data_IF_994759810987
#
_entry.id   IF_994759810987
#
_cell.length_a   1.000
_cell.length_b   1.000
_cell.length_c   1.000
_cell.angle_alpha   90.00
_cell.angle_beta   90.00
_cell.angle_gamma   90.00
#
_symmetry.space_group_name_H-M   'P 1'
#
loop_
_entity.id
_entity.type
_entity.pdbx_description
1 polymer ?
#
# COMPACT_ATOMS: atom_id res chain seq x y z
N UNK A 1 -11.54 -63.87 27.55
CA UNK A 1 -11.79 -62.83 26.85
C UNK A 1 -11.71 -61.45 27.83
N UNK A 2 -11.28 -60.73 26.78
CA UNK A 2 -10.83 -59.34 26.98
C UNK A 2 -11.25 -58.48 25.80
N UNK A 3 -12.05 -57.82 25.18
CA UNK A 3 -12.24 -57.15 24.13
C UNK A 3 -11.05 -55.50 24.09
N UNK A 4 -10.32 -55.40 22.79
CA UNK A 4 -9.92 -54.83 22.30
C UNK A 4 -10.97 -53.53 21.97
N UNK A 5 -11.02 -52.26 22.64
CA UNK A 5 -11.41 -51.18 22.25
C UNK A 5 -10.58 -50.21 21.25
N UNK A 6 -10.68 -50.69 19.84
CA UNK A 6 -10.62 -49.55 18.83
C UNK A 6 -10.89 -48.10 18.98
N UNK A 7 -10.24 -47.20 19.38
CA UNK A 7 -10.76 -45.92 19.56
C UNK A 7 -10.71 -45.58 17.93
N UNK A 8 -11.49 -45.08 17.32
CA UNK A 8 -11.53 -43.97 15.71
C UNK A 8 -11.40 -42.72 16.09
N UNK A 9 -9.87 -42.19 15.52
CA UNK A 9 -9.57 -41.13 15.54
C UNK A 9 -9.92 -40.31 14.57
N UNK A 10 -11.31 -39.30 14.69
CA UNK A 10 -11.45 -38.07 13.78
C UNK A 10 -10.46 -37.06 13.34
N UNK A 11 -9.82 -37.43 12.33
CA UNK A 11 -8.49 -36.33 11.83
C UNK A 11 -9.90 -35.12 11.64
N UNK A 12 -9.95 -33.95 12.22
CA UNK A 12 -10.80 -33.29 11.37
C UNK A 12 -9.67 -32.18 10.97
N UNK A 13 -9.70 -32.13 9.43
CA UNK A 13 -8.58 -31.28 8.32
C UNK A 13 -9.90 -29.99 8.59
N UNK A 14 -9.10 -28.92 9.16
CA UNK A 14 -9.04 -27.76 9.07
C UNK A 14 -8.70 -27.29 8.18
N UNK A 15 -10.37 -25.94 7.85
CA UNK A 15 -9.74 -25.96 6.56
C UNK A 15 -8.75 -23.65 7.16
N UNK A 16 -7.94 -24.11 7.33
CA UNK A 16 -7.24 -22.16 7.62
C UNK A 16 -7.73 -21.54 6.21
N UNK A 17 -8.36 -20.20 6.68
CA UNK A 17 -8.88 -19.32 5.43
C UNK A 17 -6.79 -18.78 5.36
N UNK A 18 -6.87 -18.63 3.75
CA UNK A 18 -5.33 -17.78 3.65
C UNK A 18 -5.28 -16.85 4.43
N UNK A 19 -3.93 -16.85 5.21
CA UNK A 19 -3.60 -15.49 5.71
C UNK A 19 -3.67 -14.45 4.85
N UNK A 20 -3.63 -13.02 5.17
CA UNK A 20 -3.90 -11.58 4.50
C UNK A 20 -2.37 -11.32 3.63
N UNK A 21 -2.66 -11.41 2.53
CA UNK A 21 -1.39 -11.30 1.56
C UNK A 21 -0.89 -9.90 2.31
N UNK A 22 0.33 -10.12 3.41
CA UNK A 22 0.91 -8.63 3.48
C UNK A 22 2.29 -8.28 2.61
N UNK A 23 1.76 -7.05 2.31
CA UNK A 23 3.22 -6.64 1.49
C UNK A 23 3.94 -5.45 1.95
N UNK A 24 5.06 -5.37 1.57
CA UNK A 24 5.43 -4.19 1.86
C UNK A 24 5.93 -3.34 0.75
N UNK A 25 5.38 -2.03 1.85
CA UNK A 25 5.07 -1.04 0.57
C UNK A 25 6.32 0.32 0.97
N UNK A 26 7.20 0.52 -0.37
CA UNK A 26 8.17 1.45 0.25
C UNK A 26 7.46 3.09 -1.00
N UNK A 27 7.81 4.01 0.09
CA UNK A 27 7.33 5.09 -0.78
C UNK A 27 8.04 6.57 -0.98
N UNK A 28 8.24 6.93 -1.95
CA UNK A 28 10.19 8.37 -1.97
C UNK A 28 8.78 9.52 -2.45
N UNK A 29 9.07 10.52 -2.73
CA UNK A 29 8.31 11.59 -3.51
C UNK A 29 9.29 12.51 -3.44
N UNK A 30 9.62 12.95 -4.43
CA UNK A 30 10.52 13.93 -5.14
C UNK A 30 10.17 15.33 -5.60
N UNK A 31 10.72 16.23 -5.56
CA UNK A 31 10.45 17.26 -6.09
C UNK A 31 9.87 17.46 -7.73
N UNK A 32 9.43 17.64 -8.67
CA UNK A 32 8.82 17.74 -9.98
C UNK A 32 9.71 19.29 -10.47
N UNK A 33 9.24 19.53 -11.91
CA UNK A 33 9.51 20.40 -12.48
C UNK A 33 9.10 21.64 -12.16
N UNK A 34 7.45 21.15 -11.66
CA UNK A 34 7.34 22.74 -11.06
C UNK A 34 6.80 22.88 -9.14
N UNK A 35 6.83 24.00 -8.91
CA UNK A 35 7.30 24.16 -7.29
C UNK A 35 5.49 23.42 -6.37
N UNK A 36 6.00 22.88 -5.26
CA UNK A 36 4.86 22.06 -4.98
C UNK A 36 4.01 20.86 -5.68
N UNK A 37 4.62 20.20 -6.75
CA UNK A 37 4.45 19.11 -7.24
C UNK A 37 5.80 18.36 -6.75
N UNK A 38 5.38 17.04 -6.56
CA UNK A 38 5.83 15.89 -6.23
C UNK A 38 5.54 14.65 -6.81
N UNK A 39 6.70 14.16 -7.49
CA UNK A 39 6.80 12.72 -8.26
C UNK A 39 6.94 11.77 -7.22
N UNK A 40 5.73 11.13 -6.89
CA UNK A 40 5.92 9.75 -6.15
C UNK A 40 6.13 8.87 -6.71
N UNK A 41 6.71 7.97 -5.78
CA UNK A 41 7.41 6.17 -6.64
C UNK A 41 6.70 5.47 -5.27
N UNK A 42 5.94 4.53 -5.91
CA UNK A 42 5.23 3.62 -4.43
C UNK A 42 6.04 2.20 -5.34
N UNK A 43 6.60 1.51 -4.39
CA UNK A 43 7.09 0.31 -4.61
C UNK A 43 6.44 -1.24 -3.91
N UNK A 44 5.64 -1.77 -4.84
CA UNK A 44 4.68 -2.75 -3.97
C UNK A 44 5.39 -4.28 -4.03
N UNK A 45 5.83 -5.43 -2.74
CA UNK A 45 6.30 -6.17 -3.19
C UNK A 45 5.51 -7.29 -1.63
N UNK A 46 5.50 -8.48 -2.25
CA UNK A 46 4.83 -9.44 -1.16
C UNK A 46 6.07 -9.42 -0.27
N UNK A 47 5.65 -9.37 1.27
CA UNK A 47 6.82 -9.49 2.04
C UNK A 47 6.84 -10.82 2.53
N UNK A 48 6.46 -12.15 2.26
CA UNK A 48 6.83 -13.34 2.29
C UNK A 48 7.89 -14.03 1.01
N UNK A 49 7.44 -13.54 -0.29
CA UNK A 49 8.34 -14.12 -1.09
C UNK A 49 9.56 -12.91 -1.93
N UNK A 50 9.25 -11.66 -1.51
CA UNK A 50 9.46 -10.62 -1.99
C UNK A 50 9.15 -10.05 -3.88
N UNK A 51 8.08 -10.59 -4.02
CA UNK A 51 7.73 -10.85 -5.64
C UNK A 51 7.04 -9.69 -5.61
N UNK A 52 7.45 -8.61 -6.91
CA UNK A 52 6.87 -7.45 -7.51
C UNK A 52 5.09 -7.61 -7.61
N UNK A 53 4.04 -7.05 -6.67
CA UNK A 53 3.14 -7.20 -7.07
C UNK A 53 2.33 -6.38 -8.08
N UNK A 54 2.04 -6.56 -9.18
CA UNK A 54 1.47 -6.10 -10.35
C UNK A 54 0.10 -6.06 -10.43
N UNK A 55 -0.60 -5.12 -11.44
CA UNK A 55 -1.71 -5.24 -11.60
C UNK A 55 -2.60 -4.50 -10.57
N UNK A 56 -2.18 -3.94 -9.16
CA UNK A 56 -2.56 -3.12 -8.77
C UNK A 56 -2.97 -1.38 -8.70
N UNK A 57 -3.91 -1.18 -8.37
CA UNK A 57 -4.96 0.09 -9.01
C UNK A 57 -4.26 1.04 -7.41
N UNK A 58 -3.48 2.02 -8.00
CA UNK A 58 -2.44 2.78 -6.83
C UNK A 58 -3.09 4.24 -6.69
N UNK A 59 -3.40 4.35 -5.83
CA UNK A 59 -4.49 6.66 -5.33
C UNK A 59 -3.01 6.99 -4.55
N UNK A 60 -3.15 8.06 -4.85
CA UNK A 60 -2.66 8.80 -3.58
C UNK A 60 -3.39 9.77 -3.92
N UNK A 61 -3.05 10.42 -2.62
CA UNK A 61 -3.99 11.49 -1.62
C UNK A 61 -3.25 12.02 -0.46
N UNK A 62 -3.04 13.23 -0.17
CA UNK A 62 -2.36 14.34 0.41
C UNK A 62 -3.28 14.93 1.33
N UNK A 63 -2.86 15.16 3.04
CA UNK A 63 -3.33 16.37 3.64
C UNK A 63 -2.02 16.69 4.68
N UNK A 64 -2.46 17.83 5.18
CA UNK A 64 -1.85 19.06 5.98
C UNK A 64 -1.96 18.90 7.23
N UNK A 65 -1.49 17.80 8.01
CA UNK A 65 -1.99 17.84 9.58
C UNK A 65 -2.00 19.17 10.24
N UNK A 66 -1.41 19.99 10.44
CA UNK A 66 -1.88 20.74 11.05
C UNK A 66 -3.23 21.88 10.63
N UNK A 67 -3.78 21.36 10.04
CA UNK A 67 -5.33 21.63 9.31
C UNK A 67 -6.05 20.39 8.72
N UNK A 68 -6.16 19.63 9.44
CA UNK A 68 -6.37 18.28 8.81
C UNK A 68 -8.01 18.79 8.24
N UNK A 69 -8.35 18.16 7.04
CA UNK A 69 -9.84 18.40 5.86
C UNK A 69 -10.00 19.98 5.29
N UNK A 70 -8.72 20.99 5.74
CA UNK A 70 -8.82 22.25 5.17
C UNK A 70 -8.37 22.23 3.89
N UNK A 71 -6.88 21.70 4.08
CA UNK A 71 -6.12 21.14 3.08
C UNK A 71 -5.51 20.25 2.95
N UNK A 72 -6.51 19.48 1.19
CA UNK A 72 -6.51 18.26 1.32
C UNK A 72 -6.35 18.24 -0.21
N UNK A 73 -5.70 17.13 -0.98
CA UNK A 73 -5.71 17.29 -2.35
C UNK A 73 -6.30 15.89 -2.51
N UNK A 74 -7.27 16.16 -4.08
CA UNK A 74 -8.12 15.41 -4.72
C UNK A 74 -7.18 13.97 -4.99
N UNK A 75 -7.24 12.79 -4.72
CA UNK A 75 -6.84 11.63 -4.98
C UNK A 75 -6.24 11.45 -6.65
N UNK A 76 -4.97 11.14 -6.67
CA UNK A 76 -4.76 11.44 -8.09
C UNK A 76 -4.17 9.77 -8.21
N UNK A 77 -4.04 9.42 -9.35
CA UNK A 77 -4.04 8.00 -9.78
C UNK A 77 -2.17 7.93 -10.00
N UNK A 78 -1.72 6.64 -9.55
CA UNK A 78 -0.40 6.47 -9.57
C UNK A 78 -0.89 5.43 -11.05
N UNK A 79 0.19 5.51 -12.39
CA UNK A 79 0.00 4.49 -13.10
C UNK A 79 1.28 3.19 -12.81
N UNK A 80 0.97 2.63 -13.77
CA UNK A 80 2.28 1.54 -13.93
C UNK A 80 4.00 2.44 -14.02
N UNK A 81 4.73 1.69 -13.41
CA UNK A 81 6.10 2.28 -13.92
C UNK A 81 6.85 1.51 -14.73
N UNK A 82 8.07 1.60 -15.05
CA UNK A 82 8.72 0.66 -15.79
C UNK A 82 9.16 -0.93 -15.12
N UNK A 83 9.69 -0.70 -14.16
CA UNK A 83 9.54 -1.77 -13.27
C UNK A 83 8.50 -2.43 -12.86
N UNK A 84 8.52 -4.05 -12.56
CA UNK A 84 7.13 -4.83 -12.20
C UNK A 84 6.81 -3.81 -10.77
N UNK A 85 5.83 -3.88 -9.79
CA UNK A 85 5.41 -3.57 -9.08
C UNK A 85 5.70 -2.09 -8.39
N UNK A 86 6.28 -1.31 -9.75
CA UNK A 86 6.71 0.02 -9.16
C UNK A 86 5.39 0.85 -9.77
N UNK A 87 4.85 1.87 -9.05
CA UNK A 87 3.70 2.89 -9.16
C UNK A 87 3.99 4.05 -9.73
N UNK A 88 3.77 5.34 -10.27
CA UNK A 88 4.80 6.37 -10.27
C UNK A 88 3.27 7.72 -10.68
N UNK A 89 2.71 8.48 -9.97
CA UNK A 89 2.37 9.31 -9.51
C UNK A 89 2.34 10.98 -9.24
N UNK A 90 1.95 12.01 -9.19
CA UNK A 90 2.24 12.76 -9.06
C UNK A 90 1.29 13.61 -8.41
N UNK A 91 1.48 14.31 -6.82
CA UNK A 91 0.67 15.16 -6.38
C UNK A 91 1.01 16.72 -6.49
N UNK A 92 -0.23 17.30 -6.24
CA UNK A 92 0.36 18.88 -6.63
C UNK A 92 -0.48 19.26 -5.25
N UNK A 93 0.93 20.09 -4.21
CA UNK A 93 0.27 20.25 -2.80
C UNK A 93 -0.05 21.98 -2.83
N UNK A 94 -1.13 22.43 -2.55
CA UNK A 94 -1.58 23.42 -2.39
C UNK A 94 -0.61 24.85 -2.07
N UNK A 95 0.38 24.00 -0.89
CA UNK A 95 0.93 25.23 -0.25
C UNK A 95 2.48 24.47 0.39
N UNK A 96 3.82 25.30 0.65
CA UNK A 96 5.14 24.67 1.53
C UNK A 96 3.88 24.25 3.10
N UNK A 97 4.91 23.28 3.71
CA UNK A 97 4.87 22.82 4.77
C UNK A 97 4.91 21.74 4.77
N UNK A 98 4.50 20.82 5.86
CA UNK A 98 4.28 19.26 6.44
C UNK A 98 3.10 18.79 5.81
N UNK A 99 3.25 17.47 4.81
CA UNK A 99 1.76 16.97 4.18
C UNK A 99 2.29 15.28 4.34
N UNK A 100 0.88 14.57 4.65
CA UNK A 100 1.08 13.39 4.90
C UNK A 100 0.55 12.87 3.53
N UNK A 101 0.92 12.00 2.86
CA UNK A 101 0.84 11.39 1.50
C UNK A 101 0.34 9.98 1.80
N UNK A 102 -1.17 9.64 1.75
CA UNK A 102 -1.73 8.64 2.10
C UNK A 102 -1.59 7.49 0.27
N UNK A 103 -1.22 6.37 0.42
CA UNK A 103 -1.29 5.51 -0.68
C UNK A 103 -2.06 4.60 -0.33
N UNK A 104 -3.23 4.26 -1.16
CA UNK A 104 -4.39 3.56 -1.44
C UNK A 104 -3.73 2.61 -2.19
N UNK A 105 -3.86 1.00 -2.06
CA UNK A 105 -3.82 -0.17 -3.02
C UNK A 105 -5.08 -0.98 -2.95
N UNK A 106 -5.49 -1.39 -3.96
CA UNK A 106 -6.98 -1.94 -4.34
C UNK A 106 -6.41 -3.26 -5.60
N UNK A 107 -7.11 -4.07 -5.56
CA UNK A 107 -6.97 -5.06 -6.74
C UNK A 107 -6.13 -6.80 -6.35
N UNK A 108 -5.20 -6.95 -6.71
CA UNK A 108 -4.39 -8.11 -6.08
C UNK A 108 -4.08 -8.12 -4.58
N UNK A 109 -3.98 -7.75 -4.25
CA UNK A 109 -3.88 -7.07 -2.76
C UNK A 109 -4.55 -5.61 -1.94
N UNK A 110 -5.10 -5.00 -1.36
CA UNK A 110 -6.07 -4.08 -0.46
C UNK A 110 -5.35 -4.12 1.05
N UNK A 111 -4.57 -2.62 0.68
CA UNK A 111 -3.64 -2.13 1.63
C UNK A 111 -3.27 -0.51 1.48
N UNK A 112 -3.09 0.31 2.74
CA UNK A 112 -3.18 1.58 2.69
C UNK A 112 -2.20 2.25 3.48
N UNK A 113 -0.98 2.79 3.05
CA UNK A 113 0.45 3.38 3.76
C UNK A 113 0.28 4.71 4.04
N UNK A 114 1.05 5.65 5.01
CA UNK A 114 1.41 6.53 4.51
C UNK A 114 2.70 7.20 4.57
N UNK A 115 2.78 8.32 4.12
CA UNK A 115 4.41 8.80 3.94
C UNK A 115 4.21 10.48 4.36
N UNK A 116 5.31 10.91 5.14
CA UNK A 116 5.29 12.13 5.27
C UNK A 116 6.13 13.00 4.87
N UNK A 117 5.85 14.07 4.10
CA UNK A 117 6.78 15.07 3.30
C UNK A 117 6.89 16.56 3.92
N UNK A 118 8.18 17.14 3.88
CA UNK A 118 8.35 18.49 4.29
C UNK A 118 8.64 18.93 2.95
N UNK A 119 8.07 20.68 2.56
CA UNK A 119 7.98 21.33 1.77
C UNK A 119 8.57 22.11 2.31
N UNK A 120 9.36 23.18 1.53
CA UNK A 120 10.29 24.11 2.01
C UNK A 120 9.72 25.32 0.94
#
# INVERSE_FOLDING_TARGET
>A
MRAALLGLGLLAVGCSPPAPQAVAVDVSCVPESRPLRRLCTVRITDRQTGAAVRGATVTLHADMPSMPMAHSVPPAPAAPGAEPGVYRGVVELEMRGRWVVAVRIAGPVNDQVTHTIDIE
#
